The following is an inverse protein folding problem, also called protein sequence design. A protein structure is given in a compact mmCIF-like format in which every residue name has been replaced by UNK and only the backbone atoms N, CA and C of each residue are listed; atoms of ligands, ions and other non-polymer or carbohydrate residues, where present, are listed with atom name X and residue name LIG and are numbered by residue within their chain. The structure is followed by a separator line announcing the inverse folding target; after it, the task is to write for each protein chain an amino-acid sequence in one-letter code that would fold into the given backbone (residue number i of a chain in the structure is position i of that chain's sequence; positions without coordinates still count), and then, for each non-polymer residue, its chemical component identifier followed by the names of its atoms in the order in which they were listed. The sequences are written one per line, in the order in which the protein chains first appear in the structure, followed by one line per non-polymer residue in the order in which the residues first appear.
data_IF_732543910314
#
_entry.id   IF_732543910314
#
_cell.length_a   1.000
_cell.length_b   1.000
_cell.length_c   1.000
_cell.angle_alpha   90.00
_cell.angle_beta   90.00
_cell.angle_gamma   90.00
#
_symmetry.space_group_name_H-M   'P 1'
#
loop_
_entity.id
_entity.type
_entity.pdbx_description
1 polymer ?
#
# COMPACT_ATOMS: atom_id res chain seq x y z
N UNK A 1 4.24 -32.32 17.84
CA UNK A 1 3.71 -30.66 18.47
C UNK A 1 5.34 -30.59 18.72
N UNK A 2 4.84 -29.20 18.06
CA UNK A 2 6.29 -28.07 18.40
C UNK A 2 5.61 -26.58 18.37
N UNK A 3 5.57 -26.23 19.88
CA UNK A 3 5.12 -24.79 19.33
C UNK A 3 6.66 -23.46 19.49
N UNK A 4 6.58 -23.45 18.35
CA UNK A 4 7.56 -22.32 18.42
C UNK A 4 7.03 -20.77 19.14
N UNK A 5 7.00 -20.28 20.44
CA UNK A 5 6.94 -18.87 21.26
C UNK A 5 8.08 -17.75 20.37
N UNK A 6 6.78 -17.04 20.21
CA UNK A 6 7.46 -15.55 20.19
C UNK A 6 6.65 -14.92 21.52
N UNK A 7 7.35 -14.14 21.92
CA UNK A 7 6.98 -13.62 23.61
C UNK A 7 7.24 -11.90 22.98
N UNK A 8 6.26 -11.10 23.84
CA UNK A 8 6.50 -9.74 24.19
C UNK A 8 5.67 -8.75 22.88
N UNK A 9 5.04 -7.59 22.95
CA UNK A 9 4.75 -7.16 23.98
C UNK A 9 3.53 -6.51 23.51
N UNK A 10 2.66 -5.15 23.86
CA UNK A 10 2.23 -5.45 25.33
C UNK A 10 0.84 -5.09 25.25
N UNK A 11 0.46 -5.55 25.90
CA UNK A 11 -0.93 -4.56 26.61
C UNK A 11 -1.23 -3.34 27.70
N UNK A 12 -1.72 -2.23 27.06
CA UNK A 12 -2.25 -1.26 27.80
C UNK A 12 -2.70 -0.24 26.98
N UNK A 13 -3.95 0.38 27.43
CA UNK A 13 -4.79 0.57 27.88
C UNK A 13 -6.31 1.77 27.53
N UNK A 14 -7.81 1.14 28.21
CA UNK A 14 -8.98 1.53 27.45
C UNK A 14 -8.46 3.28 28.01
N UNK A 15 -9.23 4.05 27.14
CA UNK A 15 -10.11 5.24 28.01
C UNK A 15 -11.29 5.62 27.22
N UNK A 16 -12.89 5.23 27.25
CA UNK A 16 -13.76 5.84 26.77
C UNK A 16 -13.80 7.20 27.34
N UNK A 17 -13.63 8.27 26.39
CA UNK A 17 -14.73 9.69 26.29
C UNK A 17 -15.53 10.08 25.90
N UNK A 18 -16.65 9.69 26.40
CA UNK A 18 -18.14 10.66 25.42
C UNK A 18 -17.77 12.08 25.20
N UNK A 19 -18.91 12.61 24.45
CA UNK A 19 -19.16 13.79 24.20
C UNK A 19 -18.91 14.84 23.48
N UNK A 20 -19.55 15.53 22.05
CA UNK A 20 -20.05 16.10 21.94
C UNK A 20 -19.20 17.17 21.88
N UNK A 21 -18.90 17.97 20.90
CA UNK A 21 -17.66 18.73 20.51
C UNK A 21 -17.33 18.78 18.97
N UNK A 22 -17.95 20.04 18.01
CA UNK A 22 -16.99 20.29 17.10
C UNK A 22 -15.52 20.88 16.92
N UNK A 23 -14.79 20.06 15.92
CA UNK A 23 -13.89 21.05 15.64
C UNK A 23 -12.34 19.82 16.18
N UNK A 24 -11.79 18.97 15.83
CA UNK A 24 -10.75 17.88 15.66
C UNK A 24 -10.28 17.61 13.99
N UNK A 25 -9.76 18.58 13.16
CA UNK A 25 -9.34 17.49 12.61
C UNK A 25 -8.15 16.91 12.99
N UNK A 26 -8.12 15.32 13.13
CA UNK A 26 -7.38 14.25 13.14
C UNK A 26 -6.15 14.77 12.48
N UNK A 27 -5.48 15.85 12.58
CA UNK A 27 -4.06 15.58 11.22
C UNK A 27 -3.70 14.17 10.96
N UNK A 28 -3.93 13.46 10.00
CA UNK A 28 -3.85 11.99 9.92
C UNK A 28 -2.64 12.14 9.68
N UNK A 29 -1.59 11.39 10.83
CA UNK A 29 -0.30 11.18 10.66
C UNK A 29 0.20 10.19 9.65
N UNK A 30 0.60 11.05 8.85
CA UNK A 30 0.95 10.62 7.36
C UNK A 30 1.90 9.16 7.87
N UNK A 31 0.82 7.72 8.40
CA UNK A 31 1.41 6.40 8.56
C UNK A 31 2.81 6.46 7.88
N UNK A 32 4.14 6.48 8.01
CA UNK A 32 5.28 6.14 7.03
C UNK A 32 5.34 4.20 7.32
N UNK A 33 4.35 3.81 6.33
CA UNK A 33 3.89 2.69 5.94
C UNK A 33 5.20 2.18 5.56
N UNK A 34 5.82 1.09 6.25
CA UNK A 34 7.34 0.39 6.14
C UNK A 34 6.90 -0.12 4.30
N UNK A 35 7.86 0.49 3.88
CA UNK A 35 7.75 -0.30 2.03
C UNK A 35 7.66 -1.90 2.14
N UNK A 36 6.63 -1.97 1.44
CA UNK A 36 5.74 -3.21 0.90
C UNK A 36 6.18 -3.94 -0.42
N UNK A 37 6.79 -4.95 -0.58
CA UNK A 37 7.61 -5.82 -1.71
C UNK A 37 6.28 -6.45 -2.19
N UNK A 38 6.00 -6.34 -3.41
CA UNK A 38 4.41 -7.02 -4.33
C UNK A 38 5.56 -7.11 -5.65
N UNK A 39 5.39 -9.20 -5.00
CA UNK A 39 5.76 -10.07 -5.90
C UNK A 39 4.83 -10.50 -6.92
N UNK A 40 4.94 -11.26 -8.45
CA UNK A 40 4.49 -11.63 -9.29
C UNK A 40 5.01 -12.31 -9.99
N UNK A 41 5.33 -13.10 -10.31
CA UNK A 41 6.28 -14.46 -11.33
C UNK A 41 7.19 -13.55 -11.37
N UNK A 42 8.14 -12.97 -12.68
CA UNK A 42 8.97 -12.58 -12.96
C UNK A 42 9.28 -10.93 -12.49
N UNK A 43 7.71 -10.38 -11.80
CA UNK A 43 8.01 -8.69 -11.78
C UNK A 43 8.20 -8.91 -10.21
N UNK A 44 8.78 -7.54 -9.82
CA UNK A 44 8.64 -7.31 -8.05
C UNK A 44 8.62 -6.00 -8.16
N UNK A 45 7.50 -5.01 -7.52
CA UNK A 45 8.42 -3.63 -6.75
C UNK A 45 8.05 -3.77 -5.87
N UNK A 46 8.27 -2.47 -4.98
CA UNK A 46 8.64 -2.16 -3.56
C UNK A 46 7.22 -0.72 -3.73
N UNK A 47 6.51 -0.72 -2.67
CA UNK A 47 5.40 0.47 -2.48
C UNK A 47 5.64 1.05 -1.09
N UNK A 48 6.05 2.28 -1.25
CA UNK A 48 6.10 3.24 -0.56
C UNK A 48 4.99 4.14 0.08
N UNK A 49 4.26 4.87 1.02
CA UNK A 49 3.71 5.98 1.61
C UNK A 49 4.36 6.83 2.24
N UNK A 50 4.96 7.84 1.80
CA UNK A 50 5.73 8.76 2.35
C UNK A 50 5.57 10.17 2.16
N UNK A 51 5.37 11.39 3.19
CA UNK A 51 4.75 12.45 2.59
C UNK A 51 3.44 12.55 2.17
N UNK A 52 2.26 11.97 2.11
CA UNK A 52 1.30 11.82 1.31
C UNK A 52 1.42 11.64 0.51
N UNK A 53 2.34 10.88 -0.01
CA UNK A 53 2.48 10.39 -1.81
C UNK A 53 2.84 9.08 -1.73
N UNK A 54 2.59 8.25 -2.71
CA UNK A 54 2.64 6.67 -2.90
C UNK A 54 3.87 6.67 -3.68
N UNK A 55 5.20 5.84 -3.28
CA UNK A 55 6.09 6.19 -4.31
C UNK A 55 6.25 4.29 -4.77
N UNK A 56 6.23 3.69 -5.54
CA UNK A 56 6.24 2.39 -6.34
C UNK A 56 7.83 2.43 -7.08
N UNK A 57 8.45 1.81 -6.36
CA UNK A 57 9.94 1.83 -6.98
C UNK A 57 10.11 0.40 -7.88
N UNK A 58 10.61 0.26 -8.82
CA UNK A 58 10.68 -1.55 -9.26
C UNK A 58 11.76 -2.06 -8.80
N UNK A 59 11.85 -3.29 -8.31
CA UNK A 59 12.85 -3.90 -7.70
C UNK A 59 13.20 -4.90 -9.10
N UNK A 60 14.30 -4.39 -9.75
CA UNK A 60 14.77 -5.50 -11.04
C UNK A 60 14.11 -5.27 -12.41
N UNK A 61 14.36 -6.16 -13.23
CA UNK A 61 14.20 -6.13 -14.40
C UNK A 61 12.33 -6.35 -14.85
N UNK A 62 11.48 -5.58 -14.83
CA UNK A 62 10.13 -5.41 -15.02
C UNK A 62 9.48 -5.68 -16.29
N UNK A 63 10.44 -5.68 -16.97
CA UNK A 63 9.81 -5.89 -18.45
C UNK A 63 8.59 -6.42 -19.02
N UNK A 64 7.71 -5.93 -19.45
CA UNK A 64 6.16 -6.22 -19.48
C UNK A 64 5.21 -5.99 -18.55
N UNK A 65 5.77 -5.84 -16.99
CA UNK A 65 4.59 -5.85 -16.15
C UNK A 65 4.15 -4.19 -15.91
N UNK A 66 2.83 -4.26 -15.69
CA UNK A 66 2.00 -3.09 -15.37
C UNK A 66 1.85 -2.79 -13.85
N UNK A 67 1.62 -1.59 -13.26
CA UNK A 67 1.44 -1.03 -12.24
C UNK A 67 -0.40 -0.32 -12.62
N UNK A 68 -0.94 -0.83 -11.58
CA UNK A 68 -2.54 0.07 -11.13
C UNK A 68 -2.62 -0.15 -9.67
N UNK A 69 -3.18 1.15 -9.42
CA UNK A 69 -3.39 1.96 -8.61
C UNK A 69 -4.67 2.43 -8.20
N UNK A 70 -5.49 1.67 -7.35
CA UNK A 70 -7.18 1.82 -7.46
C UNK A 70 -7.56 2.66 -5.90
N UNK A 71 -8.04 3.15 -5.66
CA UNK A 71 -8.82 3.72 -4.29
C UNK A 71 -9.97 2.28 -4.13
N UNK A 72 -9.55 1.54 -2.98
CA UNK A 72 -10.04 0.46 -2.70
C UNK A 72 -11.58 0.56 -1.77
N UNK A 73 -11.71 1.80 -1.49
CA UNK A 73 -13.61 1.91 -0.99
C UNK A 73 -14.27 2.39 -2.40
N UNK A 74 -13.73 2.82 -3.56
CA UNK A 74 -14.82 3.17 -5.09
C UNK A 74 -14.40 2.11 -5.97
N UNK A 75 -13.30 1.41 -5.91
CA UNK A 75 -12.49 0.51 -6.97
C UNK A 75 -12.53 1.52 -8.28
N UNK A 76 -11.90 2.78 -8.01
CA UNK A 76 -11.69 4.02 -8.79
C UNK A 76 -10.20 3.46 -9.18
N UNK A 77 -9.73 3.42 -10.60
CA UNK A 77 -8.59 3.64 -10.79
C UNK A 77 -7.94 5.01 -10.89
N UNK A 78 -6.90 5.12 -9.74
CA UNK A 78 -6.62 6.32 -9.47
C UNK A 78 -4.95 6.41 -10.38
N UNK A 79 -4.14 5.40 -10.73
CA UNK A 79 -3.31 5.46 -11.85
C UNK A 79 -3.32 3.72 -12.40
N UNK A 80 -2.87 3.99 -13.57
CA UNK A 80 -2.32 2.64 -14.42
C UNK A 80 -3.46 2.65 -15.20
N UNK A 81 -3.32 1.63 -16.08
CA UNK A 81 -2.12 0.94 -16.32
C UNK A 81 -1.17 1.26 -16.31
N UNK A 82 0.45 1.81 -15.96
CA UNK A 82 1.49 2.14 -16.63
C UNK A 82 2.48 1.17 -16.21
N UNK A 83 3.42 0.90 -17.11
CA UNK A 83 4.51 0.07 -17.22
C UNK A 83 5.00 0.39 -16.06
N UNK A 84 5.83 -0.84 -15.69
CA UNK A 84 6.76 -1.44 -13.71
C UNK A 84 7.84 -1.10 -14.39
N UNK A 85 8.65 -0.25 -15.27
CA UNK A 85 9.95 -0.21 -15.75
C UNK A 85 11.02 0.66 -15.02
N UNK A 86 11.30 -0.01 -13.86
CA UNK A 86 12.84 0.51 -13.21
C UNK A 86 12.54 1.92 -13.11
N UNK A 87 11.35 2.73 -13.05
CA UNK A 87 10.83 4.16 -13.01
C UNK A 87 10.09 4.46 -11.18
N UNK A 88 10.17 5.06 -10.61
CA UNK A 88 9.68 5.60 -9.66
C UNK A 88 8.21 5.97 -10.09
N UNK A 89 7.39 6.21 -9.49
CA UNK A 89 5.84 6.84 -10.29
C UNK A 89 5.62 7.19 -8.72
N UNK A 90 5.42 8.42 -8.19
CA UNK A 90 4.71 9.10 -7.15
C UNK A 90 3.00 9.60 -7.48
N UNK A 91 2.15 9.35 -6.46
CA UNK A 91 0.73 9.54 -6.63
C UNK A 91 0.28 10.13 -5.61
N UNK A 92 -0.50 11.33 -5.52
CA UNK A 92 -0.84 11.82 -4.80
C UNK A 92 -1.57 11.20 -3.88
N UNK A 93 -1.46 10.82 -2.63
CA UNK A 93 -2.76 10.11 -1.67
C UNK A 93 -2.86 11.30 -0.61
N UNK A 94 -4.44 11.09 -0.31
CA UNK A 94 -5.31 11.67 0.50
C UNK A 94 -5.16 10.98 1.91
N UNK A 95 -4.68 12.11 2.93
CA UNK A 95 -5.05 11.49 4.24
C UNK A 95 -6.30 10.80 4.87
N UNK A 96 -6.52 9.45 5.01
CA UNK A 96 -7.47 8.43 5.24
C UNK A 96 -7.95 8.01 4.18
N UNK A 97 -7.46 8.14 3.13
CA UNK A 97 -7.29 7.24 1.69
C UNK A 97 -6.99 5.81 1.78
N UNK A 98 -8.10 4.76 1.75
CA UNK A 98 -7.65 3.22 1.35
C UNK A 98 -7.27 3.25 -0.20
N UNK A 99 -5.89 2.73 -0.21
CA UNK A 99 -5.60 2.38 -1.50
C UNK A 99 -5.41 0.80 -1.81
N UNK A 100 -5.68 0.57 -2.98
CA UNK A 100 -4.42 -1.06 -3.60
C UNK A 100 -3.50 -0.61 -5.05
N UNK A 101 -3.04 -1.42 -4.65
CA UNK A 101 -1.92 -1.06 -5.50
C UNK A 101 -1.62 -2.76 -5.80
N UNK A 102 -1.95 -2.88 -7.34
CA UNK A 102 -1.74 -4.12 -8.19
C UNK A 102 -0.22 -4.34 -9.07
N UNK A 103 -0.16 -5.13 -8.94
CA UNK A 103 1.26 -5.49 -10.13
C UNK A 103 0.75 -6.59 -11.28
N UNK A 104 0.55 -6.40 -12.05
CA UNK A 104 -0.25 -7.25 -13.27
C UNK A 104 1.29 -7.95 -14.20
N UNK A 105 0.93 -9.04 -13.88
CA UNK A 105 1.67 -9.47 -14.76
C UNK A 105 1.40 -10.45 -16.19
N UNK A 106 1.12 -9.36 -17.78
CA UNK A 106 0.77 -10.24 -18.53
C UNK A 106 1.61 -11.29 -19.10
N UNK A 107 2.73 -11.61 -19.24
CA UNK A 107 3.44 -12.43 -19.51
C UNK A 107 2.99 -14.00 -18.44
N UNK A 108 1.82 -13.65 -17.90
CA UNK A 108 1.54 -14.78 -17.12
C UNK A 108 -0.30 -15.05 -16.47
N UNK A 109 -0.58 -14.79 -17.82
CA UNK A 109 -2.05 -14.72 -17.91
C UNK A 109 -2.48 -13.74 -17.62
N UNK A 110 -1.90 -12.46 -17.65
CA UNK A 110 -2.75 -11.49 -16.30
C UNK A 110 -2.60 -11.83 -15.29
N UNK A 111 -1.88 -12.74 -14.57
CA UNK A 111 -2.37 -12.53 -13.36
C UNK A 111 -2.12 -11.19 -12.34
N UNK A 112 -2.67 -10.98 -10.95
CA UNK A 112 -2.35 -9.46 -10.61
C UNK A 112 -2.07 -10.07 -9.04
N UNK A 113 -0.98 -9.54 -8.55
CA UNK A 113 -0.84 -9.06 -7.30
C UNK A 113 -0.95 -7.87 -6.58
N UNK A 114 -2.00 -7.92 -4.93
CA UNK A 114 -2.33 -6.33 -5.01
C UNK A 114 -2.00 -6.54 -3.53
N UNK A 115 -1.98 -5.34 -3.19
CA UNK A 115 -1.66 -4.99 -1.85
C UNK A 115 -2.56 -4.11 -1.26
N UNK A 116 -3.06 -3.81 -0.37
CA UNK A 116 -3.70 -2.50 0.03
C UNK A 116 -2.99 -2.14 1.66
N UNK A 117 -3.05 -0.45 1.28
CA UNK A 117 -2.39 0.52 1.87
C UNK A 117 -3.90 1.24 2.56
N UNK A 118 -3.51 0.94 3.83
CA UNK A 118 -4.41 2.58 4.70
C UNK A 118 -3.93 3.38 5.42
#
# INVERSE_FOLDING_TARGET
MRFTTTAGRAVAVALAAATLGLGATTSAQAATIGSIPINNGGCSVLVEVTNGELIVQALGANAGCELVVLDSASWSILAGPVPANSQVTSINVHPGQSLEVCLINPANNNTWACVQID
#
